data_IF_156916158436
#
_entry.id   IF_156916158436
#
_cell.length_a   1.000
_cell.length_b   1.000
_cell.length_c   1.000
_cell.angle_alpha   90.00
_cell.angle_beta   90.00
_cell.angle_gamma   90.00
#
_symmetry.space_group_name_H-M   'P 1'
#
loop_
_entity.id
_entity.type
_entity.pdbx_description
1 polymer ?
#
# COMPACT_ATOMS: atom_id res chain seq x y z
N UNK A 1 -9.81 15.46 -7.96
CA UNK A 1 -8.58 16.27 -7.69
C UNK A 1 -8.34 15.84 -6.14
N UNK A 2 -8.82 15.00 -5.61
CA UNK A 2 -7.72 14.63 -4.13
C UNK A 2 -6.62 13.62 -3.94
N UNK A 3 -7.07 12.37 -5.25
CA UNK A 3 -5.95 11.84 -4.89
C UNK A 3 -4.63 12.37 -5.47
N UNK A 4 -4.05 13.54 -6.36
CA UNK A 4 -3.42 14.25 -6.70
C UNK A 4 -2.32 14.91 -5.68
N UNK A 5 -3.30 15.51 -5.26
CA UNK A 5 -2.35 16.57 -3.91
C UNK A 5 -2.43 15.36 -2.70
N UNK A 6 -3.07 14.11 -2.69
CA UNK A 6 -2.37 13.40 -1.37
C UNK A 6 -1.23 12.80 -2.15
N UNK A 7 -1.03 12.17 -3.43
CA UNK A 7 0.14 11.83 -4.08
C UNK A 7 1.66 12.79 -3.69
N UNK A 8 1.39 14.06 -3.98
CA UNK A 8 2.12 14.72 -4.07
C UNK A 8 2.51 14.81 -2.35
N UNK A 9 1.96 15.12 -1.29
CA UNK A 9 1.65 15.39 -0.19
C UNK A 9 2.63 14.16 0.25
N UNK A 10 2.35 12.76 0.50
CA UNK A 10 3.17 11.73 0.59
C UNK A 10 4.66 11.87 -0.21
N UNK A 11 4.69 11.73 -1.02
CA UNK A 11 5.93 11.86 -1.61
C UNK A 11 6.65 12.70 -1.39
N UNK A 12 6.13 14.60 -1.22
CA UNK A 12 7.26 15.56 0.05
C UNK A 12 7.51 15.17 1.05
N UNK A 13 6.76 14.38 1.68
CA UNK A 13 6.97 13.83 2.99
C UNK A 13 8.10 12.70 3.01
N UNK A 14 7.96 12.12 2.30
CA UNK A 14 9.15 10.92 1.76
C UNK A 14 9.98 11.29 1.08
N UNK A 15 10.17 12.25 0.68
CA UNK A 15 10.99 13.12 -0.16
C UNK A 15 12.36 13.91 1.29
N UNK A 16 11.46 14.68 1.66
CA UNK A 16 12.39 15.44 3.60
C UNK A 16 12.58 14.21 3.92
N UNK A 17 11.87 13.12 4.59
CA UNK A 17 12.39 12.23 5.57
C UNK A 17 13.65 11.79 4.77
N UNK A 18 14.35 11.20 3.36
CA UNK A 18 14.91 10.48 2.46
C UNK A 18 16.16 11.66 3.00
N UNK A 19 16.29 12.76 2.41
CA UNK A 19 17.27 13.95 2.51
C UNK A 19 18.30 14.28 4.34
N UNK A 20 17.11 13.93 5.02
CA UNK A 20 17.33 14.19 6.67
C UNK A 20 17.88 13.00 7.59
N UNK A 21 17.41 11.67 7.24
CA UNK A 21 17.55 10.40 7.85
C UNK A 21 19.07 9.37 7.18
N UNK A 22 19.65 9.15 7.17
CA UNK A 22 20.13 7.93 7.18
C UNK A 22 19.68 6.93 6.01
N UNK A 23 20.31 6.05 4.90
CA UNK A 23 19.43 5.62 4.07
C UNK A 23 18.60 4.60 4.84
N UNK A 24 19.59 3.54 5.52
CA UNK A 24 18.84 2.85 6.49
C UNK A 24 17.58 2.98 7.26
N UNK A 25 17.69 3.97 7.86
CA UNK A 25 16.88 4.56 8.55
C UNK A 25 15.35 4.74 7.69
N UNK A 26 15.75 4.95 6.56
CA UNK A 26 14.25 5.66 5.59
C UNK A 26 13.71 4.60 5.34
N UNK A 27 14.33 3.15 4.80
CA UNK A 27 13.98 2.25 4.48
C UNK A 27 13.21 1.71 5.40
N UNK A 28 13.61 1.78 6.42
CA UNK A 28 12.37 1.38 7.64
C UNK A 28 11.63 1.81 7.70
N UNK A 29 11.25 2.68 7.95
CA UNK A 29 10.40 3.76 7.69
C UNK A 29 9.36 3.11 6.22
N UNK A 30 9.70 3.75 5.43
CA UNK A 30 8.80 3.52 4.28
C UNK A 30 8.26 2.27 4.25
N UNK A 31 9.03 0.98 4.34
CA UNK A 31 8.88 -0.37 5.05
C UNK A 31 7.64 -0.59 5.77
N UNK A 32 7.84 -0.21 7.00
CA UNK A 32 6.63 0.20 8.23
C UNK A 32 5.14 1.03 7.56
N UNK A 33 5.77 1.69 7.39
CA UNK A 33 4.65 2.95 6.49
C UNK A 33 4.10 1.66 5.00
N UNK A 34 4.50 1.42 4.48
CA UNK A 34 3.99 0.19 3.59
C UNK A 34 3.22 -0.87 4.27
N UNK A 35 4.01 -1.54 5.18
CA UNK A 35 3.03 -2.54 5.74
C UNK A 35 1.97 -2.03 6.80
N UNK A 36 1.71 -0.66 7.20
CA UNK A 36 0.70 -0.38 7.91
C UNK A 36 -0.58 -0.38 6.72
N UNK A 37 -0.03 0.85 5.89
CA UNK A 37 -1.01 0.93 4.83
C UNK A 37 -1.72 -0.65 4.14
N UNK A 38 -0.58 -1.32 3.81
CA UNK A 38 -1.04 -2.80 3.07
C UNK A 38 -2.40 -3.68 4.53
N UNK A 39 -1.96 -3.33 5.92
CA UNK A 39 -2.64 -3.75 6.81
C UNK A 39 -4.25 -3.26 6.87
N UNK A 40 -4.14 -1.87 6.95
CA UNK A 40 -5.45 -1.33 6.80
C UNK A 40 -6.27 -1.21 5.53
N UNK A 41 -5.50 -1.44 4.71
CA UNK A 41 -5.94 -1.72 3.06
C UNK A 41 -6.69 -3.38 3.05
N UNK A 42 -6.12 -3.75 3.65
CA UNK A 42 -6.50 -5.59 4.29
C UNK A 42 -7.78 -5.24 5.05
N UNK A 43 -7.93 -4.48 6.10
CA UNK A 43 -8.86 -4.48 7.26
C UNK A 43 -10.03 -3.72 6.75
N UNK A 44 -9.51 -2.20 5.77
CA UNK A 44 -11.26 -1.78 4.92
C UNK A 44 -11.58 -2.42 3.85
N UNK A 45 -11.37 -4.30 3.42
CA UNK A 45 -11.89 -4.84 3.14
C UNK A 45 -11.64 -4.46 1.61
N UNK A 46 -10.88 -3.69 0.89
CA UNK A 46 -10.42 -3.13 -0.56
C UNK A 46 -8.94 -4.37 -0.74
N UNK A 47 -8.51 -4.77 -0.08
CA UNK A 47 -7.86 -6.04 -0.73
C UNK A 47 -9.08 -6.72 0.30
N UNK A 48 -9.88 -7.78 -0.31
CA UNK A 48 -10.57 -8.89 0.24
C UNK A 48 -9.44 -10.05 -0.31
N UNK A 49 -8.82 -10.92 0.63
CA UNK A 49 -8.16 -11.88 -0.10
C UNK A 49 -9.24 -13.02 -0.34
N UNK A 50 -10.78 -12.58 -0.70
CA UNK A 50 -11.39 -14.03 -0.09
C UNK A 50 -12.12 -13.54 -1.56
N UNK A 51 -11.86 -12.45 -2.10
CA UNK A 51 -12.49 -11.93 -3.69
C UNK A 51 -11.30 -12.23 -4.45
N UNK A 52 -10.06 -11.54 -4.50
CA UNK A 52 -9.06 -12.14 -4.99
C UNK A 52 -9.07 -13.59 -5.50
N UNK A 53 -9.06 -14.70 -4.33
CA UNK A 53 -9.22 -16.64 -4.44
C UNK A 53 -10.45 -16.59 -5.14
N UNK A 54 -11.53 -15.73 -4.82
CA UNK A 54 -12.82 -16.29 -5.97
C UNK A 54 -12.77 -15.82 -7.10
N UNK A 55 -12.24 -15.05 -7.47
CA UNK A 55 -12.05 -14.92 -9.19
C UNK A 55 -11.37 -15.54 -9.96
N UNK A 56 -10.09 -16.38 -8.99
CA UNK A 56 -9.66 -17.49 -9.57
C UNK A 56 -10.25 -19.14 -9.03
N UNK A 57 -11.28 -19.17 -8.81
CA UNK A 57 -12.07 -20.44 -8.13
C UNK A 57 -13.27 -20.14 -9.54
N UNK A 58 -13.62 -19.47 -10.07
CA UNK A 58 -14.48 -18.82 -10.75
C UNK A 58 -14.56 -19.35 -12.09
N UNK A 59 -13.16 -19.69 -12.71
CA UNK A 59 -12.43 -19.90 -13.70
C UNK A 59 -12.14 -21.30 -13.89
N UNK A 60 -12.59 -22.31 -12.57
CA UNK A 60 -12.46 -23.37 -12.40
C UNK A 60 -13.81 -23.99 -12.17
N UNK A 61 -14.66 -23.84 -13.20
CA UNK A 61 -16.18 -24.43 -13.37
C UNK A 61 -16.36 -24.80 -14.61
N UNK A 62 -15.87 -25.81 -15.37
CA UNK A 62 -16.43 -25.95 -16.83
C UNK A 62 -17.13 -27.45 -15.89
N UNK A 63 -18.60 -26.88 -16.52
CA UNK A 63 -19.71 -28.38 -16.42
C UNK A 63 -20.51 -27.90 -17.48
#
# INVERSE_FOLDING_TARGET
>A
MTSTMFGTAVGLVLGIVLVFTNFGQMLIVALFGLAGWAVTKVLTGELDPTRLGAGLAQRRSPR
#
